data_IF_908422807367
#
_entry.id   IF_908422807367
#
_cell.length_a   1.000
_cell.length_b   1.000
_cell.length_c   1.000
_cell.angle_alpha   90.00
_cell.angle_beta   90.00
_cell.angle_gamma   90.00
#
_symmetry.space_group_name_H-M   'P 1'
#
loop_
_entity.id
_entity.type
_entity.pdbx_description
1 polymer ?
#
# COMPACT_ATOMS: atom_id res chain seq x y z
N UNK A 1 -15.03 -11.66 -12.81
CA UNK A 1 -15.41 -10.39 -12.18
C UNK A 1 -16.48 -10.51 -11.34
N UNK A 2 -16.75 -10.63 -10.42
CA UNK A 2 -18.29 -10.63 -9.56
C UNK A 2 -18.35 -8.96 -9.35
N UNK A 3 -20.25 -9.02 -10.31
CA UNK A 3 -20.17 -7.34 -10.37
C UNK A 3 -21.13 -7.88 -8.75
N UNK A 4 -21.40 -6.36 -8.18
CA UNK A 4 -22.20 -6.64 -7.23
C UNK A 4 -23.17 -5.35 -7.10
N UNK A 5 -24.24 -5.68 -6.89
CA UNK A 5 -25.50 -4.92 -6.96
C UNK A 5 -25.07 -3.93 -5.29
N UNK A 6 -24.82 -2.90 -5.30
CA UNK A 6 -25.47 -2.20 -3.44
C UNK A 6 -26.91 -1.62 -3.92
N UNK A 7 -27.94 -2.10 -2.85
CA UNK A 7 -29.00 -1.48 -3.11
C UNK A 7 -29.18 -0.74 -1.63
N UNK A 8 -30.09 0.08 -1.48
CA UNK A 8 -30.78 0.88 -0.88
C UNK A 8 -29.78 1.85 0.07
N UNK A 9 -29.03 2.33 -0.82
CA UNK A 9 -27.52 3.41 -0.48
C UNK A 9 -28.51 4.67 0.01
N UNK A 10 -27.97 5.41 1.03
CA UNK A 10 -28.90 6.57 1.51
C UNK A 10 -28.21 7.56 0.81
N UNK A 11 -29.56 8.35 0.31
CA UNK A 11 -29.42 9.45 -0.88
C UNK A 11 -28.05 10.49 -0.45
N UNK A 12 -27.84 11.22 0.79
CA UNK A 12 -26.95 11.48 1.27
C UNK A 12 -25.23 11.53 0.71
N UNK A 13 -25.24 9.92 1.04
CA UNK A 13 -24.41 9.11 0.86
C UNK A 13 -23.94 9.13 -1.02
N UNK A 14 -24.66 8.63 -1.51
CA UNK A 14 -24.76 8.83 -2.82
C UNK A 14 -24.18 10.11 -3.77
N UNK A 15 -24.72 11.19 -2.94
CA UNK A 15 -24.51 12.35 -4.08
C UNK A 15 -23.14 12.69 -3.12
N UNK A 16 -22.73 12.18 -2.12
CA UNK A 16 -21.30 12.58 -2.01
C UNK A 16 -20.09 11.90 -2.49
N UNK A 17 -21.37 10.60 -2.94
CA UNK A 17 -19.94 9.58 -3.72
C UNK A 17 -19.69 10.07 -5.39
N UNK A 18 -20.88 10.91 -5.70
CA UNK A 18 -20.47 11.64 -6.92
C UNK A 18 -20.21 12.74 -7.22
N UNK A 19 -20.15 13.87 -6.15
CA UNK A 19 -19.02 14.50 -6.07
C UNK A 19 -18.29 14.39 -5.72
N UNK A 20 -17.36 13.14 -5.20
CA UNK A 20 -15.95 12.99 -5.02
C UNK A 20 -15.54 12.38 -6.46
N UNK A 21 -16.37 11.41 -7.45
CA UNK A 21 -16.43 10.96 -8.34
C UNK A 21 -15.88 12.27 -9.38
N UNK A 22 -17.16 12.41 -9.36
CA UNK A 22 -17.30 14.36 -10.32
C UNK A 22 -15.83 15.07 -10.29
N UNK A 23 -15.61 15.57 -8.93
CA UNK A 23 -14.00 16.26 -8.89
C UNK A 23 -12.74 15.54 -9.32
N UNK A 24 -12.83 13.84 -9.70
CA UNK A 24 -11.45 13.10 -9.88
C UNK A 24 -12.01 13.38 -11.51
N UNK A 25 -13.11 13.69 -12.36
CA UNK A 25 -13.18 13.39 -13.62
C UNK A 25 -13.69 11.93 -14.19
N UNK A 26 -13.79 11.07 -13.52
CA UNK A 26 -14.58 9.92 -13.69
C UNK A 26 -15.99 9.66 -12.90
N UNK A 27 -16.17 8.61 -13.52
CA UNK A 27 -17.36 7.59 -13.12
C UNK A 27 -17.61 7.22 -11.57
N UNK A 28 -19.11 7.60 -11.50
CA UNK A 28 -19.20 6.75 -9.87
C UNK A 28 -18.38 5.17 -9.43
N UNK A 29 -18.96 4.20 -11.07
CA UNK A 29 -18.62 3.00 -11.15
C UNK A 29 -16.96 2.95 -10.48
N UNK A 30 -16.41 3.56 -11.44
CA UNK A 30 -14.53 3.70 -11.35
C UNK A 30 -13.98 4.07 -10.07
N UNK A 31 -14.63 4.99 -9.09
CA UNK A 31 -14.55 5.54 -7.94
C UNK A 31 -14.64 4.49 -7.26
N UNK A 32 -15.65 4.07 -7.10
CA UNK A 32 -16.01 2.88 -5.83
C UNK A 32 -15.10 1.60 -6.43
N UNK A 33 -15.12 0.93 -7.52
CA UNK A 33 -13.96 0.20 -7.77
C UNK A 33 -12.47 0.42 -7.09
N UNK A 34 -12.20 1.72 -7.19
CA UNK A 34 -11.08 2.30 -6.90
C UNK A 34 -10.74 2.35 -5.08
N UNK A 35 -11.72 2.75 -4.94
CA UNK A 35 -12.21 2.98 -3.80
C UNK A 35 -12.30 1.61 -2.41
N UNK A 36 -12.66 0.93 -3.02
CA UNK A 36 -12.71 -0.86 -2.86
C UNK A 36 -11.27 -1.62 -2.67
N UNK A 37 -10.94 -0.89 -3.83
CA UNK A 37 -9.20 -1.62 -4.07
C UNK A 37 -8.44 -1.11 -3.22
N UNK A 38 -8.51 0.16 -2.42
CA UNK A 38 -7.64 0.94 -1.79
C UNK A 38 -7.90 0.32 -0.36
N UNK A 39 -9.07 -0.04 0.02
CA UNK A 39 -9.53 -0.76 1.03
C UNK A 39 -9.42 -2.10 1.15
N UNK A 40 -9.24 -2.72 0.50
CA UNK A 40 -8.96 -4.35 0.09
C UNK A 40 -7.49 -4.20 0.37
N UNK A 41 -6.37 -3.40 -0.16
CA UNK A 41 -4.86 -2.88 -0.26
C UNK A 41 -4.71 -2.81 1.75
N UNK A 42 -5.63 -1.89 1.83
CA UNK A 42 -5.25 -1.68 3.25
C UNK A 42 -5.37 -2.68 4.32
N UNK A 43 -6.23 -3.27 4.16
CA UNK A 43 -6.92 -4.67 5.25
C UNK A 43 -5.47 -5.65 5.25
N UNK A 44 -5.35 -5.90 3.65
CA UNK A 44 -4.14 -6.72 3.56
C UNK A 44 -3.00 -6.35 4.27
N UNK A 45 -2.58 -4.62 4.52
CA UNK A 45 -1.73 -4.82 5.01
C UNK A 45 -1.49 -4.65 6.69
N UNK A 46 -2.73 -4.55 6.71
CA UNK A 46 -3.26 -4.62 8.48
C UNK A 46 -2.86 -6.17 8.75
N UNK A 47 -3.72 -7.16 7.82
CA UNK A 47 -3.44 -8.48 7.93
C UNK A 47 -1.96 -9.21 8.28
N UNK A 48 -1.00 -8.43 7.55
CA UNK A 48 0.51 -8.96 6.97
C UNK A 48 1.14 -8.15 8.47
N UNK A 49 0.89 -6.87 9.01
CA UNK A 49 1.29 -6.23 10.25
C UNK A 49 0.67 -7.25 11.48
N UNK A 50 -0.71 -7.52 11.45
CA UNK A 50 -0.88 -8.49 12.49
C UNK A 50 -0.39 -10.14 12.61
N UNK A 51 0.32 -10.58 11.77
CA UNK A 51 0.53 -11.67 11.43
C UNK A 51 1.88 -11.35 11.82
N UNK A 52 2.66 -10.39 11.60
CA UNK A 52 4.24 -10.28 11.92
C UNK A 52 4.09 -10.15 13.15
N UNK A 53 3.42 -9.10 13.87
CA UNK A 53 3.15 -8.63 15.28
C UNK A 53 3.15 -9.81 16.42
N UNK A 54 2.34 -10.68 15.92
CA UNK A 54 2.13 -12.31 16.08
C UNK A 54 3.48 -12.84 16.64
N UNK A 55 3.94 -13.16 15.33
CA UNK A 55 5.00 -14.44 15.05
C UNK A 55 6.24 -13.24 16.02
N UNK A 56 6.40 -12.31 16.66
CA UNK A 56 7.21 -11.33 17.04
C UNK A 56 7.03 -11.17 18.38
N UNK A 57 5.81 -11.61 18.85
CA UNK A 57 5.41 -11.62 19.82
C UNK A 57 6.44 -12.30 21.07
N UNK A 58 7.12 -12.27 21.98
CA UNK A 58 8.06 -12.75 23.18
C UNK A 58 9.37 -12.73 22.63
N UNK A 59 9.55 -12.11 21.55
CA UNK A 59 10.91 -11.91 20.88
C UNK A 59 11.42 -10.34 21.22
N UNK A 60 13.14 -10.57 21.96
CA UNK A 60 13.47 -9.53 22.33
C UNK A 60 13.43 -8.59 21.06
N UNK A 61 13.39 -7.38 21.37
CA UNK A 61 13.76 -5.80 19.91
C UNK A 61 15.26 -6.17 20.28
N UNK A 62 15.45 -5.81 18.10
CA UNK A 62 16.70 -5.88 17.50
C UNK A 62 17.35 -4.37 18.15
N UNK A 63 18.50 -4.82 18.79
CA UNK A 63 19.10 -3.78 19.34
C UNK A 63 19.11 -2.23 17.82
N UNK A 64 18.88 -1.31 18.75
CA UNK A 64 18.94 -0.25 17.81
C UNK A 64 20.58 0.29 16.61
N UNK A 65 21.35 -0.42 17.31
CA UNK A 65 23.01 -0.22 16.81
C UNK A 65 22.98 -1.59 15.31
N UNK A 66 22.55 -2.53 15.86
CA UNK A 66 22.17 -3.77 14.80
C UNK A 66 21.48 -3.32 13.75
N UNK A 67 19.84 -2.89 14.22
CA UNK A 67 19.09 -2.15 13.02
C UNK A 67 19.78 -1.55 12.57
N UNK A 68 20.38 -0.06 12.80
CA UNK A 68 21.18 1.29 12.14
C UNK A 68 22.22 -0.02 11.00
N UNK A 69 22.87 -0.79 11.27
CA UNK A 69 24.20 -1.32 10.60
C UNK A 69 23.53 -2.18 9.77
N UNK A 70 22.12 -3.25 9.84
CA UNK A 70 21.66 -3.74 8.44
C UNK A 70 21.08 -2.54 7.72
N UNK A 71 19.90 -1.75 7.95
CA UNK A 71 19.56 -0.28 6.95
C UNK A 71 21.14 0.03 6.53
N UNK A 72 22.00 0.29 6.91
CA UNK A 72 23.34 0.94 6.17
C UNK A 72 23.91 0.49 5.01
N UNK A 73 23.79 -0.85 5.27
CA UNK A 73 24.44 -2.41 4.71
C UNK A 73 23.20 -2.40 3.37
N UNK A 74 22.37 -2.05 3.52
CA UNK A 74 21.09 -2.05 2.86
C UNK A 74 21.24 -0.67 1.37
N UNK A 75 21.03 0.29 2.16
CA UNK A 75 21.20 1.74 1.86
C UNK A 75 23.15 1.52 0.92
N UNK A 76 23.81 1.01 1.45
CA UNK A 76 25.44 0.78 0.13
C UNK A 76 24.90 -0.25 -0.94
N UNK A 77 24.21 -1.05 -0.66
CA UNK A 77 24.41 -2.30 -1.69
C UNK A 77 22.66 -1.82 -2.46
N UNK A 78 21.63 -1.00 -2.63
CA UNK A 78 21.20 -0.05 -3.28
C UNK A 78 22.07 0.97 -4.05
N UNK A 79 23.22 1.31 -3.35
CA UNK A 79 23.72 2.96 -4.31
C UNK A 79 25.04 1.55 -5.19
N UNK A 80 25.69 0.64 -4.30
CA UNK A 80 26.48 -0.39 -5.28
C UNK A 80 25.50 -0.87 -6.43
N UNK A 81 24.48 -1.00 -6.33
CA UNK A 81 23.45 -1.95 -7.53
C UNK A 81 23.01 -0.42 -8.63
N UNK A 82 22.94 0.43 -7.67
CA UNK A 82 22.90 1.68 -9.01
C UNK A 82 23.89 1.95 -10.06
N UNK A 83 25.13 2.17 -9.48
CA UNK A 83 26.08 2.27 -9.64
C UNK A 83 26.63 1.15 -10.85
N UNK A 84 26.35 -0.31 -11.05
CA UNK A 84 26.33 -1.08 -11.79
C UNK A 84 25.21 -1.19 -12.95
N UNK A 85 24.61 -0.44 -12.55
CA UNK A 85 23.40 -0.39 -13.71
C UNK A 85 23.46 1.07 -14.61
N UNK A 86 23.93 2.08 -14.15
CA UNK A 86 24.71 2.96 -14.81
C UNK A 86 25.45 2.69 -15.62
N UNK A 87 26.79 2.17 -14.77
CA UNK A 87 27.64 2.28 -16.10
C UNK A 87 27.59 1.18 -16.98
N UNK A 88 27.00 0.64 -16.87
CA UNK A 88 26.28 -0.53 -17.71
C UNK A 88 25.39 0.24 -19.12
N UNK A 89 25.11 1.39 -18.97
CA UNK A 89 24.63 2.22 -19.96
C UNK A 89 25.17 3.04 -20.95
N UNK A 90 26.47 2.86 -20.48
CA UNK A 90 27.74 3.90 -21.21
C UNK A 90 28.86 2.75 -22.05
N UNK A 91 28.57 1.61 -22.35
CA UNK A 91 29.02 0.55 -23.12
C UNK A 91 27.76 0.89 -24.47
#
# INVERSE_FOLDING_TARGET
MSDVLIRDVPSEDLDQIRVAAADRGISVQRYLREAVHAEAVHLRRQAAISRTSTRLGGRLEVPADERRAVLEAIDSSHEERAEHLLGRREE
#
